data_IF_414241220760
#
_entry.id   IF_414241220760
#
_cell.length_a   1.000
_cell.length_b   1.000
_cell.length_c   1.000
_cell.angle_alpha   90.00
_cell.angle_beta   90.00
_cell.angle_gamma   90.00
#
_symmetry.space_group_name_H-M   'P 1'
#
loop_
_entity.id
_entity.type
_entity.pdbx_description
1 polymer ?
#
# COMPACT_ATOMS: atom_id res chain seq x y z
N UNK A 1 -26.06 35.50 -23.29
CA UNK A 1 -25.80 33.47 -24.14
C UNK A 1 -25.30 33.63 -25.19
N UNK A 2 -24.23 33.26 -25.27
CA UNK A 2 -23.50 32.32 -26.64
C UNK A 2 -22.82 31.66 -26.51
N UNK A 3 -22.30 30.42 -26.72
CA UNK A 3 -21.21 29.66 -26.39
C UNK A 3 -19.77 30.28 -27.06
N UNK A 4 -18.58 30.13 -26.88
CA UNK A 4 -17.49 29.63 -27.65
C UNK A 4 -16.79 28.37 -26.88
N UNK A 5 -17.44 27.44 -27.50
CA UNK A 5 -16.77 25.77 -27.43
C UNK A 5 -15.42 26.18 -28.29
N UNK A 6 -14.35 25.56 -27.37
CA UNK A 6 -12.78 25.77 -28.30
C UNK A 6 -13.38 23.73 -28.46
N UNK A 7 -13.55 23.47 -30.09
CA UNK A 7 -13.08 22.40 -30.47
C UNK A 7 -11.28 22.14 -29.79
N UNK A 8 -11.05 21.11 -29.21
CA UNK A 8 -9.60 20.76 -29.51
C UNK A 8 -9.32 19.58 -30.19
N UNK A 9 -8.62 19.37 -31.13
CA UNK A 9 -8.36 18.74 -31.95
C UNK A 9 -8.08 17.33 -32.02
N UNK A 10 -8.71 16.39 -32.95
CA UNK A 10 -8.74 15.12 -32.98
C UNK A 10 -7.73 14.13 -33.20
N UNK A 11 -6.55 13.82 -32.79
CA UNK A 11 -5.64 13.44 -32.91
C UNK A 11 -6.36 12.08 -33.23
N UNK A 12 -6.43 11.43 -34.26
CA UNK A 12 -6.48 10.24 -34.62
C UNK A 12 -5.10 9.35 -34.31
N UNK A 13 -5.26 8.64 -32.32
CA UNK A 13 -4.31 7.63 -32.20
C UNK A 13 -4.69 6.53 -32.42
N UNK A 14 -4.39 6.00 -33.35
CA UNK A 14 -4.26 4.30 -33.57
C UNK A 14 -4.69 3.75 -32.34
N UNK A 15 -5.26 2.88 -32.08
CA UNK A 15 -5.82 2.17 -31.25
C UNK A 15 -4.13 1.35 -30.85
N UNK A 16 -3.41 1.78 -30.04
CA UNK A 16 -1.69 1.30 -29.26
C UNK A 16 -2.53 0.06 -28.51
N UNK A 17 -2.56 -1.44 -29.39
CA UNK A 17 -2.95 -2.18 -28.18
C UNK A 17 -2.08 -2.32 -26.79
N UNK A 18 -3.30 -2.16 -25.72
CA UNK A 18 -2.85 -2.36 -24.57
C UNK A 18 -1.84 -3.33 -24.22
N UNK A 19 -0.21 -3.29 -24.03
CA UNK A 19 0.66 -4.13 -23.20
C UNK A 19 0.82 -4.09 -22.00
N UNK A 20 0.29 -4.95 -21.18
CA UNK A 20 0.34 -5.00 -19.79
C UNK A 20 1.76 -5.54 -18.96
N UNK A 21 2.44 -5.27 -19.88
CA UNK A 21 4.19 -5.50 -19.52
C UNK A 21 4.79 -4.97 -19.60
N UNK A 22 4.39 -3.72 -20.62
CA UNK A 22 5.22 -2.30 -20.56
C UNK A 22 5.17 -1.32 -19.52
N UNK A 23 4.48 -1.60 -18.22
CA UNK A 23 4.62 -0.59 -17.37
C UNK A 23 5.55 -1.61 -16.06
N UNK A 24 6.04 -2.73 -16.29
CA UNK A 24 7.04 -3.15 -15.40
C UNK A 24 8.26 -3.51 -16.02
N UNK A 25 9.32 -2.50 -15.59
CA UNK A 25 10.94 -2.42 -16.01
C UNK A 25 11.00 -4.25 -15.11
N UNK A 26 11.14 -5.19 -16.05
CA UNK A 26 11.98 -6.28 -15.43
C UNK A 26 12.86 -5.55 -13.78
N UNK A 27 12.38 -5.93 -12.87
CA UNK A 27 13.07 -5.70 -11.60
C UNK A 27 13.98 -7.14 -11.61
N UNK A 28 15.23 -6.74 -10.83
CA UNK A 28 15.73 -7.78 -10.97
C UNK A 28 16.01 -8.33 -9.37
N UNK A 29 15.03 -9.67 -9.32
CA UNK A 29 14.19 -9.95 -8.35
C UNK A 29 15.12 -10.47 -7.11
N UNK A 30 15.27 -10.08 -5.62
CA UNK A 30 16.31 -11.21 -5.04
C UNK A 30 15.71 -12.34 -4.81
N UNK A 31 16.58 -13.39 -4.70
CA UNK A 31 16.10 -14.38 -4.18
C UNK A 31 15.78 -14.79 -2.69
N UNK A 32 14.48 -15.13 -2.56
CA UNK A 32 13.73 -15.40 -1.09
C UNK A 32 14.78 -16.09 0.11
N UNK A 33 14.72 -14.93 0.81
CA UNK A 33 14.97 -14.83 1.99
C UNK A 33 14.56 -16.52 3.10
N UNK A 34 15.32 -17.03 3.42
CA UNK A 34 14.81 -17.97 4.88
C UNK A 34 14.70 -16.98 5.76
N UNK A 35 13.37 -17.84 6.49
CA UNK A 35 12.44 -17.45 7.96
C UNK A 35 13.26 -16.64 9.19
N UNK A 36 14.14 -17.33 9.30
CA UNK A 36 15.49 -17.08 10.49
C UNK A 36 16.39 -15.52 10.24
N UNK A 37 16.40 -15.20 8.71
CA UNK A 37 16.71 -13.89 8.78
C UNK A 37 15.89 -12.51 8.64
N UNK A 38 14.40 -12.91 9.22
CA UNK A 38 13.25 -12.37 8.77
C UNK A 38 13.33 -11.52 9.95
N UNK A 39 13.75 -12.39 11.58
CA UNK A 39 13.42 -11.96 12.42
C UNK A 39 14.26 -10.35 13.13
N UNK A 40 15.20 -10.08 11.72
CA UNK A 40 16.14 -8.89 12.32
C UNK A 40 15.60 -7.64 11.27
N UNK A 41 14.80 -7.82 10.79
CA UNK A 41 13.69 -7.37 9.57
C UNK A 41 12.94 -6.54 10.10
N UNK A 42 11.83 -6.99 11.47
CA UNK A 42 11.12 -6.04 12.20
C UNK A 42 11.37 -5.32 13.32
N UNK A 43 12.78 -4.50 13.59
CA UNK A 43 12.74 -3.19 13.85
C UNK A 43 12.88 -2.25 13.38
N UNK A 44 11.84 -2.03 12.59
CA UNK A 44 11.41 -0.41 11.87
C UNK A 44 11.20 0.79 13.38
N UNK A 45 12.09 1.01 13.91
CA UNK A 45 12.40 1.78 15.33
C UNK A 45 11.48 3.14 14.79
N UNK A 46 11.78 3.64 13.37
CA UNK A 46 10.80 4.91 12.60
C UNK A 46 9.02 4.26 12.65
N UNK A 47 9.14 3.60 12.05
CA UNK A 47 7.61 2.65 11.89
C UNK A 47 7.24 2.40 13.60
N UNK A 48 7.57 1.86 14.52
CA UNK A 48 7.20 1.73 15.57
C UNK A 48 6.76 2.54 16.68
N UNK A 49 7.97 3.72 16.16
CA UNK A 49 7.58 5.26 17.03
C UNK A 49 6.75 6.00 16.46
N UNK A 50 5.91 5.47 15.24
CA UNK A 50 4.94 6.40 14.81
C UNK A 50 3.91 5.88 15.24
N UNK A 51 4.06 4.43 15.44
CA UNK A 51 2.82 3.37 15.70
C UNK A 51 2.61 3.85 17.51
N UNK A 52 3.70 3.72 18.16
CA UNK A 52 3.76 4.33 19.35
C UNK A 52 2.98 5.49 19.65
N UNK A 53 3.67 6.58 19.10
CA UNK A 53 2.57 7.91 18.60
C UNK A 53 0.87 7.89 18.41
N UNK A 54 1.19 7.24 17.23
CA UNK A 54 -0.46 7.31 16.70
C UNK A 54 -0.94 6.28 17.89
N UNK A 55 -0.97 5.54 18.76
CA UNK A 55 -1.90 4.78 20.01
C UNK A 55 -1.90 5.64 21.05
N UNK A 56 -1.10 7.34 21.28
CA UNK A 56 -0.72 7.97 22.06
C UNK A 56 -1.88 9.32 21.58
N UNK A 57 -2.50 8.88 20.59
CA UNK A 57 -2.99 10.64 19.54
C UNK A 57 -2.22 11.30 19.40
N UNK A 58 -1.05 11.10 19.17
CA UNK A 58 -0.02 12.24 18.84
C UNK A 58 0.23 12.68 17.27
N UNK A 59 -0.12 11.32 16.69
CA UNK A 59 0.08 11.13 15.21
C UNK A 59 -1.47 10.42 15.06
N UNK A 60 -2.14 10.90 13.27
CA UNK A 60 -3.42 10.23 12.75
C UNK A 60 -2.88 9.16 12.01
N UNK A 61 -3.54 8.67 11.59
CA UNK A 61 -3.52 7.52 10.57
C UNK A 61 -4.28 8.00 9.44
N UNK A 62 -4.33 7.39 7.85
CA UNK A 62 -5.24 7.80 6.99
C UNK A 62 -5.48 6.82 6.53
N UNK A 63 -6.27 6.32 5.98
CA UNK A 63 -7.48 5.12 4.58
C UNK A 63 -6.95 6.23 3.63
N UNK A 64 -5.90 5.02 2.64
CA UNK A 64 -5.69 5.77 1.25
C UNK A 64 -5.68 4.77 -0.01
N UNK A 65 -6.01 5.27 -1.02
CA UNK A 65 -6.12 4.43 -1.91
C UNK A 65 -4.76 4.37 -2.82
N UNK A 66 -3.22 3.87 -2.64
CA UNK A 66 -2.49 3.94 -2.91
C UNK A 66 -1.92 3.04 -4.34
N UNK A 67 -1.09 3.84 -5.48
CA UNK A 67 -0.82 2.90 -6.54
C UNK A 67 0.59 2.18 -6.29
N UNK A 68 0.22 0.92 -6.66
CA UNK A 68 1.40 -0.10 -6.34
C UNK A 68 2.87 0.83 -6.69
N UNK A 69 3.00 1.49 -7.67
CA UNK A 69 4.40 1.90 -8.30
C UNK A 69 5.00 2.65 -7.41
N UNK A 70 4.48 3.34 -6.00
CA UNK A 70 4.93 4.54 -5.48
C UNK A 70 4.93 3.53 -4.05
N UNK A 71 4.50 2.51 -3.78
CA UNK A 71 4.87 2.07 -2.23
C UNK A 71 6.10 1.04 -2.53
N UNK A 72 6.98 1.30 -1.72
CA UNK A 72 8.33 1.44 -1.57
C UNK A 72 8.52 0.33 -0.31
N UNK A 73 8.43 -1.13 -0.70
CA UNK A 73 8.88 -2.20 0.34
C UNK A 73 10.14 -1.68 1.35
N UNK A 74 10.24 -1.88 2.39
CA UNK A 74 11.52 -1.31 3.44
C UNK A 74 12.51 -2.66 2.83
N UNK A 75 12.31 -3.77 2.12
CA UNK A 75 13.10 -4.56 2.09
C UNK A 75 13.30 -5.28 0.98
N UNK A 76 13.53 -6.01 0.30
CA UNK A 76 13.22 -6.49 -1.56
C UNK A 76 13.05 -8.18 -0.89
N UNK A 77 12.72 -8.38 -0.31
CA UNK A 77 11.83 -9.68 0.93
C UNK A 77 10.57 -9.62 -0.38
N UNK A 78 10.87 -11.29 -0.66
CA UNK A 78 9.80 -12.14 -1.17
C UNK A 78 9.34 -12.97 -0.47
N UNK A 79 8.36 -13.25 0.60
CA UNK A 79 7.96 -14.41 1.36
C UNK A 79 7.32 -15.78 0.60
N UNK A 80 7.39 -16.84 0.97
CA UNK A 80 6.67 -17.89 0.87
C UNK A 80 5.17 -17.59 1.33
N UNK A 81 4.04 -17.47 0.44
CA UNK A 81 3.01 -17.01 0.77
C UNK A 81 2.03 -18.62 0.44
N UNK A 82 1.70 -18.63 1.93
CA UNK A 82 0.72 -20.12 2.28
C UNK A 82 -0.11 -19.95 1.50
N UNK A 83 -0.71 -21.22 1.54
CA UNK A 83 -2.23 -21.09 0.47
C UNK A 83 -3.21 -20.77 1.51
N UNK A 84 -3.66 -21.16 2.74
CA UNK A 84 -4.59 -20.87 3.50
C UNK A 84 -4.45 -19.07 3.86
N UNK A 85 -3.36 -18.16 3.65
CA UNK A 85 -3.93 -16.49 3.33
C UNK A 85 -4.19 -16.26 2.19
N UNK A 86 -3.45 -16.88 0.80
CA UNK A 86 -4.47 -16.91 -0.37
C UNK A 86 -6.01 -17.04 -0.18
N UNK A 87 -6.22 -18.18 0.34
CA UNK A 87 -7.73 -17.96 0.28
C UNK A 87 -8.44 -17.16 1.41
N UNK A 88 -7.27 -16.67 2.29
CA UNK A 88 -8.45 -15.48 2.92
C UNK A 88 -8.17 -14.34 1.85
N UNK A 89 -7.43 -14.17 1.44
CA UNK A 89 -7.30 -12.92 0.62
C UNK A 89 -8.07 -12.75 -0.31
N UNK A 90 -8.51 -14.19 -0.91
CA UNK A 90 -9.63 -14.24 -1.75
C UNK A 90 -10.62 -13.97 -1.58
N UNK A 91 -11.56 -14.58 -0.37
CA UNK A 91 -12.30 -14.78 0.45
C UNK A 91 -12.93 -12.87 0.73
N UNK A 92 -11.83 -12.30 0.74
CA UNK A 92 -11.74 -11.39 1.26
C UNK A 92 -12.17 -10.16 0.21
N UNK A 93 -11.17 -10.43 -0.80
CA UNK A 93 -11.39 -9.71 -1.93
C UNK A 93 -12.58 -9.64 -2.91
N UNK A 94 -13.23 -10.96 -2.47
CA UNK A 94 -15.13 -11.09 -2.86
C UNK A 94 -15.52 -10.26 -2.41
N UNK A 95 -15.29 -9.94 -1.13
CA UNK A 95 -16.55 -9.42 -0.35
C UNK A 95 -15.93 -7.39 -0.08
N UNK A 96 -15.00 -7.06 -1.54
CA UNK A 96 -14.50 -5.77 -1.71
C UNK A 96 -13.85 -5.50 -0.40
N UNK A 97 -13.50 -6.02 0.37
CA UNK A 97 -12.25 -6.07 2.11
C UNK A 97 -10.75 -6.55 1.27
N UNK A 98 -10.09 -5.95 0.65
CA UNK A 98 -8.90 -6.27 0.29
C UNK A 98 -7.69 -5.71 1.48
N UNK A 99 -7.17 -7.06 2.07
CA UNK A 99 -6.58 -6.72 2.81
C UNK A 99 -5.53 -5.21 2.78
N UNK A 100 -5.41 -4.04 3.88
CA UNK A 100 -5.19 -2.93 3.79
C UNK A 100 -3.28 -3.23 4.19
N UNK A 101 -2.42 -1.84 3.47
CA UNK A 101 -1.34 -2.61 3.61
C UNK A 101 -0.99 -1.17 4.61
N UNK A 102 0.26 -1.59 5.43
CA UNK A 102 0.07 -0.07 6.46
C UNK A 102 1.85 0.55 6.27
N UNK A 103 1.35 1.81 5.44
CA UNK A 103 2.53 2.87 5.03
C UNK A 103 2.56 3.31 6.34
N UNK A 104 3.93 4.31 5.66
CA UNK A 104 4.23 5.65 6.08
C UNK A 104 5.29 6.37 5.25
N UNK A 105 5.22 7.62 5.84
CA UNK A 105 5.91 8.84 4.87
C UNK A 105 7.52 8.71 5.16
N UNK A 106 8.65 8.72 4.66
CA UNK A 106 9.18 9.25 4.67
C UNK A 106 10.65 9.32 2.96
N UNK A 107 11.37 10.37 3.75
CA UNK A 107 11.89 11.02 1.96
C UNK A 107 11.47 11.00 1.30
N UNK A 108 9.50 11.66 0.99
CA UNK A 108 9.02 11.61 0.18
C UNK A 108 8.23 10.35 -0.83
N UNK A 109 8.71 9.30 0.00
CA UNK A 109 8.19 7.81 -0.56
C UNK A 109 7.53 7.24 0.92
N UNK A 110 6.30 6.23 -0.13
CA UNK A 110 5.76 5.85 1.23
C UNK A 110 6.29 4.48 1.18
N UNK A 111 6.55 4.42 2.63
CA UNK A 111 7.71 3.08 2.97
C UNK A 111 6.38 2.10 3.44
N UNK A 112 6.74 0.82 2.70
CA UNK A 112 6.07 -0.67 3.90
C UNK A 112 6.89 -1.38 4.29
N UNK A 113 7.02 -1.05 6.20
CA UNK A 113 7.50 -2.03 6.95
C UNK A 113 7.55 -3.18 7.09
N UNK A 114 6.17 -3.68 6.41
CA UNK A 114 5.44 -4.64 6.97
C UNK A 114 4.59 -5.44 5.83
N UNK A 115 3.76 -6.24 6.10
CA UNK A 115 2.54 -7.08 5.26
C UNK A 115 3.51 -7.32 3.89
N UNK A 116 4.23 -7.93 3.81
CA UNK A 116 4.81 -8.49 2.42
C UNK A 116 4.04 -9.53 1.61
N UNK A 117 3.58 -10.06 2.74
CA UNK A 117 2.68 -11.66 1.59
C UNK A 117 1.28 -11.29 1.30
N UNK A 118 1.13 -9.86 2.12
CA UNK A 118 -0.21 -9.00 1.02
C UNK A 118 0.30 -8.17 -0.13
N UNK A 119 1.34 -7.32 0.25
CA UNK A 119 1.91 -6.72 -0.82
C UNK A 119 2.48 -7.55 -1.73
N UNK A 120 2.68 -8.66 -2.05
CA UNK A 120 3.05 -9.87 -2.80
C UNK A 120 1.78 -10.38 -3.49
N UNK A 121 0.73 -10.50 -2.98
CA UNK A 121 -0.63 -11.01 -3.49
C UNK A 121 -0.93 -9.79 -4.52
N UNK A 122 -0.70 -8.38 -4.17
CA UNK A 122 -1.39 -7.35 -4.83
C UNK A 122 -0.46 -7.25 -6.52
N UNK A 123 1.00 -7.72 -5.94
CA UNK A 123 1.67 -7.42 -6.90
C UNK A 123 1.57 -8.89 -7.92
N UNK A 124 1.34 -10.17 -7.49
CA UNK A 124 0.35 -11.56 -8.67
C UNK A 124 -0.26 -11.26 -9.33
N UNK A 125 -1.63 -10.42 -8.78
CA UNK A 125 -2.92 -10.09 -9.51
C UNK A 125 -2.58 -8.98 -10.39
N UNK A 126 -1.56 -8.42 -10.67
CA UNK A 126 -1.46 -7.41 -11.37
C UNK A 126 -2.63 -5.94 -11.29
N UNK A 127 -2.59 -5.89 -9.59
CA UNK A 127 -3.63 -4.20 -8.96
C UNK A 127 -2.60 -3.81 -9.42
N UNK A 128 -3.05 -2.48 -9.99
CA UNK A 128 -2.54 -1.25 -9.71
C UNK A 128 -2.99 -0.70 -8.75
N UNK A 129 -3.61 -0.62 -7.76
CA UNK A 129 -3.55 0.00 -6.79
C UNK A 129 -4.02 -0.68 -5.49
N UNK A 130 -3.87 -0.48 -4.50
CA UNK A 130 -3.79 -1.27 -2.80
C UNK A 130 -4.39 -0.21 -1.92
N UNK A 131 -5.48 -0.89 -1.24
CA UNK A 131 -5.95 -0.49 0.09
C UNK A 131 -5.02 -0.48 1.21
N UNK A 132 -4.83 0.99 1.47
CA UNK A 132 -3.71 1.51 2.66
C UNK A 132 -4.07 2.13 3.53
N UNK A 133 -3.36 1.47 5.30
CA UNK A 133 -3.23 2.60 5.98
C UNK A 133 -1.94 3.56 6.44
N UNK A 134 -2.12 4.80 5.98
CA UNK A 134 -0.82 5.67 6.23
C UNK A 134 -0.73 6.19 7.30
N UNK A 135 0.22 5.66 8.33
CA UNK A 135 0.55 6.26 9.87
C UNK A 135 1.85 7.44 9.70
N UNK A 136 0.95 8.45 10.41
CA UNK A 136 2.03 9.69 10.61
C UNK A 136 1.13 11.17 10.93
N UNK A 137 1.90 11.99 10.57
CA UNK A 137 1.41 13.08 10.40
C UNK A 137 1.04 13.51 9.13
N UNK A 138 0.36 13.50 8.43
CA UNK A 138 -0.51 13.82 7.16
C UNK A 138 0.37 13.64 6.22
N UNK A 139 -0.21 12.75 5.19
CA UNK A 139 1.04 12.56 3.98
C UNK A 139 0.67 13.93 3.51
N UNK A 140 1.89 14.18 2.64
CA UNK A 140 1.96 15.59 1.68
C UNK A 140 1.76 15.18 0.30
N UNK A 141 2.35 13.09 0.29
CA UNK A 141 2.30 13.02 -1.10
C UNK A 141 1.13 13.15 -1.67
N UNK A 142 1.61 14.13 -2.78
CA UNK A 142 0.59 14.11 -3.92
C UNK A 142 0.17 13.26 -4.76
N UNK A 143 0.99 12.39 -5.08
CA UNK A 143 0.71 10.73 -5.52
C UNK A 143 -0.21 10.05 -5.06
N UNK A 144 -0.85 10.42 -3.98
CA UNK A 144 -2.08 9.22 -3.55
C UNK A 144 -3.08 9.38 -4.29
N UNK A 145 -3.81 8.38 -5.06
CA UNK A 145 -4.69 8.56 -5.64
C UNK A 145 -6.20 9.45 -5.08
N UNK A 146 -6.50 8.42 -4.03
CA UNK A 146 -7.17 8.96 -2.99
C UNK A 146 -7.23 8.74 -1.55
N UNK A 147 -7.71 9.61 -0.56
CA UNK A 147 -7.95 9.23 0.90
C UNK A 147 -8.91 9.51 1.70
N UNK A 148 -8.90 9.18 2.41
CA UNK A 148 -10.70 9.39 3.68
C UNK A 148 -9.64 10.85 4.96
N UNK A 149 -10.40 11.24 5.37
CA UNK A 149 -10.26 11.81 6.77
C UNK A 149 -9.20 10.99 7.46
N UNK A 150 -7.95 11.94 8.31
CA UNK A 150 -7.80 11.20 9.54
C UNK A 150 -7.91 10.79 10.62
N UNK A 151 -7.73 9.81 11.08
CA UNK A 151 -8.47 9.12 12.66
C UNK A 151 -7.00 9.40 13.02
N UNK A 152 -7.51 8.87 14.84
CA UNK A 152 -6.61 8.25 15.71
C UNK A 152 -6.65 6.55 15.94
N UNK A 153 -5.70 6.20 16.35
CA UNK A 153 -5.34 4.73 16.16
C UNK A 153 -5.89 4.45 17.97
N UNK A 154 -6.55 3.71 18.01
CA UNK A 154 -6.69 2.96 19.43
C UNK A 154 -7.98 4.05 20.39
N UNK A 155 -8.57 4.86 19.58
CA UNK A 155 -9.42 6.04 20.51
C UNK A 155 -10.81 6.19 20.39
N UNK A 156 -11.40 5.35 19.36
CA UNK A 156 -12.81 5.15 18.57
C UNK A 156 -13.19 4.18 17.97
N UNK A 157 -12.18 2.96 17.62
CA UNK A 157 -11.97 2.51 16.71
C UNK A 157 -12.58 0.50 16.77
N UNK A 158 -13.61 0.61 16.40
CA UNK A 158 -14.26 -1.12 16.04
C UNK A 158 -13.63 -1.58 14.63
N UNK A 159 -12.31 -1.29 14.53
CA UNK A 159 -11.78 -0.73 13.23
C UNK A 159 -10.61 -1.39 12.80
N UNK A 160 -9.66 -2.60 12.00
CA UNK A 160 -9.16 -3.19 11.57
C UNK A 160 -8.11 -3.82 13.23
N UNK A 161 -8.08 -5.29 12.89
CA UNK A 161 -7.64 -5.95 13.84
C UNK A 161 -5.94 -6.18 13.30
N UNK A 162 -5.67 -5.62 12.28
CA UNK A 162 -4.24 -5.82 12.08
C UNK A 162 -3.31 -4.97 12.37
N UNK A 163 -3.96 -4.09 13.15
CA UNK A 163 -2.77 -3.61 13.92
C UNK A 163 -2.50 -3.83 15.62
N UNK A 164 -3.65 -4.71 16.04
CA UNK A 164 -3.24 -4.85 17.41
C UNK A 164 -2.37 -6.85 16.80
N UNK A 165 -2.14 -7.25 15.70
CA UNK A 165 -1.04 -8.63 15.40
C UNK A 165 0.16 -8.13 15.26
N UNK A 166 0.37 -6.66 14.73
CA UNK A 166 2.01 -6.32 14.22
C UNK A 166 2.94 -5.49 15.01
N UNK A 167 2.36 -5.65 16.58
CA UNK A 167 2.65 -5.43 17.57
C UNK A 167 2.91 -6.46 18.89
N UNK A 168 2.93 -7.88 18.29
CA UNK A 168 3.44 -8.75 18.72
C UNK A 168 4.66 -9.41 18.55
#
# INVERSE_FOLDING_TARGET
>A
MRNIFKQKKTSTTKATQYDPDSLFVPWDYPEPIEEAQVLRFLSDERFLSLMQAAKHGWHTAQKAIVHMSIIHPRFDYKPVIHDEFRENFEALNDNLKTPELVLYEHEDKLIMPNDYEAYWIYRERGLEVANCIIVGKYTECDDIGAYDRPFFIGHDSESSPILDDLMV
#
